data_IF_307090728626
#
_entry.id   IF_307090728626
#
_cell.length_a   1.000
_cell.length_b   1.000
_cell.length_c   1.000
_cell.angle_alpha   90.00
_cell.angle_beta   90.00
_cell.angle_gamma   90.00
#
_symmetry.space_group_name_H-M   'P 1'
#
loop_
_entity.id
_entity.type
_entity.pdbx_description
1 polymer ?
#
# COMPACT_ATOMS: atom_id res chain seq x y z
N UNK A 1 -10.72 15.43 -30.81
CA UNK A 1 -9.05 14.72 -30.50
C UNK A 1 -9.56 13.69 -29.18
N UNK A 2 -9.75 12.35 -29.64
CA UNK A 2 -9.67 11.11 -28.71
C UNK A 2 -8.79 11.03 -27.81
N UNK A 3 -8.95 11.38 -26.75
CA UNK A 3 -8.00 11.01 -25.77
C UNK A 3 -7.24 9.79 -25.60
N UNK A 4 -6.02 9.72 -25.26
CA UNK A 4 -5.55 8.50 -24.77
C UNK A 4 -6.42 7.89 -23.73
N UNK A 5 -6.94 6.88 -23.91
CA UNK A 5 -7.21 6.48 -22.98
C UNK A 5 -6.19 5.21 -21.99
N UNK A 6 -5.15 4.73 -22.21
CA UNK A 6 -4.21 4.45 -21.74
C UNK A 6 -3.28 5.06 -20.84
N UNK A 7 -2.97 4.62 -19.47
CA UNK A 7 -2.09 5.11 -18.69
C UNK A 7 -1.24 4.24 -18.46
N UNK A 8 0.26 4.55 -18.50
CA UNK A 8 1.36 3.91 -17.92
C UNK A 8 2.28 4.71 -17.60
N UNK A 9 2.82 4.15 -16.11
CA UNK A 9 3.55 4.75 -15.34
C UNK A 9 4.77 3.80 -14.33
N UNK A 10 5.82 4.35 -14.39
CA UNK A 10 7.04 3.92 -14.11
C UNK A 10 7.45 4.72 -12.71
N UNK A 11 7.61 3.85 -11.65
CA UNK A 11 7.74 4.97 -10.22
C UNK A 11 9.17 3.85 -9.78
N UNK A 12 10.58 4.24 -9.87
CA UNK A 12 11.52 3.64 -8.32
C UNK A 12 11.42 4.41 -7.55
N UNK A 13 11.37 3.99 -6.27
CA UNK A 13 11.29 4.38 -4.93
C UNK A 13 12.64 4.09 -4.20
N UNK A 14 13.08 4.27 -3.21
CA UNK A 14 14.66 4.00 -2.27
C UNK A 14 15.41 4.09 -3.11
N UNK A 15 15.44 4.11 -4.21
CA UNK A 15 17.16 4.07 -4.89
C UNK A 15 18.31 3.72 -4.53
N UNK A 16 18.20 4.84 -3.82
CA UNK A 16 19.63 5.47 -2.69
C UNK A 16 20.02 4.37 -1.53
N UNK A 17 18.91 3.62 -0.99
CA UNK A 17 18.50 2.45 -0.59
C UNK A 17 18.80 3.69 1.40
N UNK A 18 17.24 3.66 2.33
CA UNK A 18 17.73 4.03 3.41
C UNK A 18 17.84 3.18 4.80
N UNK A 19 18.84 3.57 5.25
CA UNK A 19 19.76 2.93 6.46
C UNK A 19 19.35 3.78 7.79
N UNK A 20 18.49 2.73 8.64
CA UNK A 20 18.07 3.19 9.90
C UNK A 20 18.95 2.18 10.80
N UNK A 21 19.74 3.08 11.90
CA UNK A 21 20.23 2.34 12.82
C UNK A 21 19.52 2.28 14.24
N UNK A 22 19.18 1.95 15.34
CA UNK A 22 18.60 2.37 16.64
C UNK A 22 19.51 1.72 17.24
N UNK A 23 19.99 2.73 18.85
CA UNK A 23 20.59 2.18 19.23
C UNK A 23 19.77 2.51 20.66
N UNK A 24 19.54 1.01 21.34
CA UNK A 24 18.78 1.63 23.03
C UNK A 24 19.76 1.26 24.07
N UNK A 25 19.21 2.13 25.01
CA UNK A 25 20.15 1.92 26.38
C UNK A 25 19.35 2.38 27.14
N UNK A 26 19.63 0.97 27.76
CA UNK A 26 18.68 0.35 29.22
C UNK A 26 19.20 0.94 30.40
N UNK A 27 18.37 1.43 31.64
CA UNK A 27 19.04 1.62 33.20
C UNK A 27 19.39 0.04 33.42
N UNK A 28 19.98 -0.39 34.52
CA UNK A 28 20.23 -1.72 34.97
C UNK A 28 19.16 -2.14 35.63
N UNK A 29 17.54 -1.39 35.79
CA UNK A 29 16.61 -1.83 36.82
C UNK A 29 15.87 -2.36 35.32
N UNK A 30 15.95 -1.39 34.39
CA UNK A 30 15.14 -2.10 33.16
C UNK A 30 15.62 -3.66 32.68
N UNK A 31 16.84 -3.55 32.48
CA UNK A 31 17.82 -5.07 31.70
C UNK A 31 17.73 -5.93 33.11
N UNK A 32 17.21 -5.56 34.24
CA UNK A 32 17.09 -6.49 35.40
C UNK A 32 15.58 -6.92 35.56
N UNK A 33 14.78 -6.00 34.67
CA UNK A 33 13.68 -6.97 34.03
C UNK A 33 13.30 -7.47 33.44
N UNK A 34 14.01 -7.45 31.88
CA UNK A 34 13.98 -7.93 30.74
C UNK A 34 14.85 -9.52 31.13
N UNK A 35 15.85 -9.39 31.50
CA UNK A 35 16.40 -10.70 32.19
C UNK A 35 15.47 -11.77 32.88
N UNK A 36 14.69 -11.24 34.39
CA UNK A 36 13.77 -11.71 34.69
C UNK A 36 12.53 -12.18 33.95
N UNK A 37 12.20 -11.79 32.62
CA UNK A 37 11.25 -12.08 32.05
C UNK A 37 11.50 -12.76 30.48
N UNK A 38 13.03 -13.64 30.77
CA UNK A 38 13.41 -13.70 29.48
C UNK A 38 12.94 -13.31 27.86
N UNK A 39 13.61 -11.95 28.16
CA UNK A 39 13.73 -11.36 26.85
C UNK A 39 15.02 -11.25 27.21
N UNK A 40 15.76 -11.27 25.45
CA UNK A 40 16.90 -10.65 25.12
C UNK A 40 16.73 -9.02 24.90
N UNK A 41 17.69 -8.59 25.62
CA UNK A 41 18.24 -7.04 25.65
C UNK A 41 18.48 -6.48 24.10
N UNK A 42 17.38 -5.59 23.56
CA UNK A 42 18.06 -5.37 22.13
C UNK A 42 19.12 -4.05 22.41
N UNK A 43 20.19 -4.25 21.93
CA UNK A 43 21.29 -3.94 21.89
C UNK A 43 21.04 -2.48 20.57
N UNK A 44 21.19 -3.14 19.85
CA UNK A 44 21.08 -2.57 18.31
C UNK A 44 20.14 -3.25 17.23
N UNK A 45 19.11 -1.82 16.68
CA UNK A 45 17.95 -2.74 15.60
C UNK A 45 18.79 -1.98 14.25
N UNK A 46 19.01 -2.75 13.32
CA UNK A 46 19.38 -1.50 12.01
C UNK A 46 17.83 -2.50 10.62
N UNK A 47 17.66 -1.17 9.97
CA UNK A 47 16.59 -0.85 9.21
C UNK A 47 17.23 -0.96 7.94
N UNK A 48 17.04 -1.46 6.80
CA UNK A 48 17.53 -1.17 5.17
C UNK A 48 16.19 -1.30 4.55
N UNK A 49 15.94 -0.31 4.01
CA UNK A 49 14.93 -0.16 3.18
C UNK A 49 15.61 -0.28 1.38
N UNK A 50 14.99 -1.48 0.90
CA UNK A 50 15.54 -1.78 -0.08
C UNK A 50 15.08 -0.50 -1.18
N UNK A 51 15.74 -0.79 -2.56
CA UNK A 51 14.92 -0.23 -3.61
C UNK A 51 13.84 -0.83 -4.26
N UNK A 52 12.78 0.04 -4.72
CA UNK A 52 11.32 -0.99 -5.04
C UNK A 52 11.06 0.16 -6.99
N UNK A 53 11.00 -0.85 -7.42
CA UNK A 53 10.27 -0.20 -8.82
C UNK A 53 9.14 -0.94 -8.81
N UNK A 54 8.10 0.23 -8.59
CA UNK A 54 6.36 0.23 -9.67
C UNK A 54 6.48 0.42 -10.96
N UNK A 55 5.67 -0.38 -11.32
CA UNK A 55 5.61 -0.32 -12.89
C UNK A 55 3.48 -0.49 -13.05
N UNK A 56 3.43 0.51 -13.26
CA UNK A 56 1.50 0.44 -13.48
C UNK A 56 1.25 1.01 -14.81
N UNK A 57 -0.37 0.50 -15.10
CA UNK A 57 -0.69 0.84 -16.00
C UNK A 57 -2.17 0.80 -15.96
N UNK A 58 -3.13 1.74 -16.33
CA UNK A 58 -4.43 1.95 -16.33
C UNK A 58 -4.88 2.18 -17.86
N UNK A 59 -6.59 1.66 -17.80
CA UNK A 59 -7.46 1.95 -19.02
C UNK A 59 -8.77 2.77 -18.39
N UNK A 60 -9.48 3.65 -18.93
CA UNK A 60 -10.59 4.53 -18.84
C UNK A 60 -11.57 3.84 -19.82
N UNK A 61 -12.70 3.44 -19.20
CA UNK A 61 -14.16 3.48 -19.88
C UNK A 61 -14.64 4.36 -19.33
N UNK A 62 -15.06 5.29 -20.57
CA UNK A 62 -16.15 6.41 -21.19
C UNK A 62 -17.20 5.78 -21.07
N UNK A 63 -17.98 5.58 -19.64
CA UNK A 63 -19.67 5.49 -20.13
C UNK A 63 -20.35 6.32 -20.02
N UNK A 64 -20.66 7.14 -21.47
CA UNK A 64 -21.38 8.32 -21.63
C UNK A 64 -21.22 9.55 -21.32
N UNK A 65 -21.61 10.10 -21.07
CA UNK A 65 -21.24 11.76 -21.10
C UNK A 65 -20.73 12.24 -19.96
N UNK A 66 -21.02 11.62 -18.71
CA UNK A 66 -21.05 11.68 -17.05
C UNK A 66 -19.97 10.55 -15.94
N UNK A 67 -20.16 9.52 -17.07
CA UNK A 67 -19.20 8.28 -15.79
C UNK A 67 -18.23 7.75 -16.90
N UNK A 68 -17.26 7.85 -16.12
CA UNK A 68 -15.59 7.11 -16.29
C UNK A 68 -15.70 6.12 -15.01
N UNK A 69 -15.50 5.25 -16.04
CA UNK A 69 -14.57 3.64 -15.11
C UNK A 69 -12.97 3.83 -15.22
N UNK A 70 -12.19 4.08 -14.14
CA UNK A 70 -10.55 3.59 -14.57
C UNK A 70 -10.66 2.50 -13.86
N UNK A 71 -9.95 1.22 -14.53
CA UNK A 71 -9.15 0.37 -14.09
C UNK A 71 -7.42 0.62 -14.28
N UNK A 72 -7.04 0.49 -12.96
CA UNK A 72 -5.35 0.24 -12.86
C UNK A 72 -4.83 -1.21 -12.41
N UNK A 73 -4.10 -1.50 -12.41
CA UNK A 73 -2.95 -2.77 -12.61
C UNK A 73 -1.34 -2.32 -12.15
N UNK A 74 -0.94 -2.23 -10.89
CA UNK A 74 0.40 -1.93 -10.31
C UNK A 74 0.99 -3.22 -10.01
N UNK A 75 2.63 -3.22 -10.32
CA UNK A 75 3.20 -4.64 -10.06
C UNK A 75 4.13 -3.54 -9.16
N UNK A 76 4.41 -4.26 -7.56
CA UNK A 76 5.80 -3.49 -7.25
C UNK A 76 6.80 -4.93 -7.11
N UNK A 77 7.97 -4.52 -7.70
CA UNK A 77 9.21 -5.41 -7.89
C UNK A 77 9.99 -4.77 -6.72
N UNK A 78 10.61 -5.99 -5.69
CA UNK A 78 11.47 -5.66 -4.81
C UNK A 78 12.71 -6.59 -4.95
N UNK A 79 14.09 -5.86 -4.45
CA UNK A 79 14.92 -6.35 -4.73
C UNK A 79 15.62 -6.96 -3.28
N UNK A 80 15.05 -7.04 -2.34
CA UNK A 80 15.19 -7.26 -0.70
C UNK A 80 15.27 -8.57 -0.76
N UNK A 81 14.83 -9.87 -1.37
CA UNK A 81 15.10 -10.86 -1.27
C UNK A 81 14.01 -11.49 -0.98
N UNK A 82 13.76 -13.13 0.08
CA UNK A 82 12.28 -13.31 -0.10
C UNK A 82 11.27 -12.70 0.60
N UNK A 83 10.17 -12.06 0.45
CA UNK A 83 9.26 -11.88 1.25
C UNK A 83 7.83 -12.48 0.81
N UNK A 84 7.00 -12.19 1.60
CA UNK A 84 5.77 -13.20 1.69
C UNK A 84 4.71 -12.27 0.99
N UNK A 85 4.72 -12.58 -0.54
CA UNK A 85 4.13 -11.83 -1.48
C UNK A 85 3.43 -12.92 -2.41
N UNK A 86 3.19 -12.68 -3.56
CA UNK A 86 2.40 -14.22 -4.88
C UNK A 86 3.93 -14.59 -5.45
N UNK A 87 4.84 -13.55 -5.55
CA UNK A 87 6.03 -13.98 -6.36
C UNK A 87 6.89 -14.19 -5.46
N UNK A 88 7.92 -14.97 -4.82
CA UNK A 88 8.98 -14.18 -3.99
C UNK A 88 10.45 -15.63 -4.38
N UNK A 89 11.34 -14.98 -4.67
CA UNK A 89 12.40 -15.28 -5.45
C UNK A 89 13.59 -15.30 -4.20
N UNK A 90 14.90 -15.60 -4.43
CA UNK A 90 15.79 -15.41 -4.20
C UNK A 90 16.38 -13.88 -3.11
N UNK A 91 16.07 -13.25 -4.84
CA UNK A 91 16.52 -11.71 -5.30
C UNK A 91 15.40 -10.74 -5.05
N UNK A 92 14.13 -11.42 -6.12
CA UNK A 92 13.35 -10.12 -6.37
C UNK A 92 11.92 -10.84 -5.93
N UNK A 93 11.27 -9.89 -5.23
CA UNK A 93 9.76 -10.32 -4.89
C UNK A 93 8.85 -9.40 -6.02
N UNK A 94 7.71 -9.82 -6.02
CA UNK A 94 6.86 -9.02 -6.76
C UNK A 94 5.18 -8.88 -5.99
N UNK A 95 4.71 -8.30 -5.76
CA UNK A 95 3.30 -8.09 -5.26
C UNK A 95 2.47 -6.80 -6.23
N UNK A 96 1.43 -7.64 -6.62
CA UNK A 96 0.54 -7.21 -7.72
C UNK A 96 -0.51 -5.96 -6.69
N UNK A 97 -0.94 -5.08 -7.68
CA UNK A 97 -1.91 -4.23 -6.78
C UNK A 97 -2.85 -4.05 -7.97
N UNK A 98 -4.26 -4.11 -7.52
CA UNK A 98 -5.36 -4.03 -8.29
C UNK A 98 -6.39 -2.57 -7.98
N UNK A 99 -7.38 -1.58 -8.72
CA UNK A 99 -7.21 -0.23 -8.77
C UNK A 99 -8.19 -0.20 -9.57
N UNK A 100 -10.50 -0.23 -8.87
CA UNK A 100 -10.96 0.44 -9.70
C UNK A 100 -11.60 1.70 -9.35
N UNK A 101 -11.26 2.95 -10.09
CA UNK A 101 -13.03 4.21 -9.84
C UNK A 101 -13.75 4.08 -11.00
N UNK A 102 -14.39 4.61 -10.23
CA UNK A 102 -15.94 5.32 -10.61
C UNK A 102 -16.03 6.68 -10.48
N UNK A 103 -15.99 7.57 -11.83
CA UNK A 103 -15.70 9.05 -11.56
C UNK A 103 -17.36 9.23 -12.50
N UNK A 104 -17.94 10.17 -11.38
CA UNK A 104 -19.20 10.54 -11.89
C UNK A 104 -19.61 12.34 -12.11
N UNK A 105 -19.49 12.61 -12.79
CA UNK A 105 -19.41 14.15 -13.43
C UNK A 105 -18.05 14.94 -13.18
N UNK A 106 -17.37 14.20 -12.97
CA UNK A 106 -15.83 14.87 -12.11
C UNK A 106 -15.94 15.12 -11.36
N UNK A 107 -16.99 14.64 -10.39
CA UNK A 107 -17.48 15.64 -8.93
C UNK A 107 -17.65 14.06 -7.88
N UNK A 108 -18.45 13.07 -8.06
CA UNK A 108 -18.04 12.15 -7.29
C UNK A 108 -17.16 11.46 -7.94
N UNK A 109 -16.03 10.35 -6.50
CA UNK A 109 -15.38 9.60 -7.17
C UNK A 109 -15.81 8.46 -6.04
N UNK A 110 -15.89 6.94 -6.76
CA UNK A 110 -16.09 5.62 -5.85
C UNK A 110 -14.98 4.85 -5.65
N UNK A 111 -14.14 4.26 -4.73
CA UNK A 111 -12.56 3.37 -5.25
C UNK A 111 -12.61 2.16 -4.75
N UNK A 112 -12.80 1.39 -5.42
CA UNK A 112 -12.34 0.06 -4.32
C UNK A 112 -10.44 -0.34 -5.18
N UNK A 113 -10.10 -1.31 -4.09
CA UNK A 113 -8.90 -1.92 -4.90
C UNK A 113 -8.54 -2.97 -3.85
N UNK A 114 -7.71 -3.84 -4.16
CA UNK A 114 -6.99 -5.39 -3.41
C UNK A 114 -5.67 -4.77 -3.52
N UNK A 115 -4.89 -5.10 -2.61
CA UNK A 115 -3.17 -4.90 -2.32
C UNK A 115 -2.98 -6.11 -1.42
N UNK A 116 -1.59 -6.16 -1.30
CA UNK A 116 -0.75 -6.94 -0.50
C UNK A 116 -1.04 -8.47 -0.01
N UNK A 117 -1.24 -9.28 -1.37
CA UNK A 117 -1.14 -10.68 -1.30
C UNK A 117 -0.03 -11.12 -1.30
N UNK A 118 -0.44 -12.07 -0.08
CA UNK A 118 0.51 -13.16 0.79
C UNK A 118 -0.44 -14.25 1.39
N UNK A 119 0.64 -15.24 1.22
CA UNK A 119 0.28 -16.60 2.14
C UNK A 119 0.61 -16.37 3.78
N UNK A 120 -0.22 -16.87 4.42
CA UNK A 120 0.03 -17.27 5.76
C UNK A 120 -0.88 -18.20 6.68
N UNK A 121 -0.63 -18.85 7.75
CA UNK A 121 -1.58 -19.78 8.61
C UNK A 121 -2.74 -18.91 8.67
N UNK A 122 -3.64 -19.25 8.84
CA UNK A 122 -5.05 -18.69 9.26
C UNK A 122 -4.80 -18.38 11.19
N UNK A 123 -5.13 -17.73 11.38
CA UNK A 123 -5.17 -17.24 13.11
C UNK A 123 -6.14 -17.84 13.80
N UNK A 124 -5.54 -18.55 14.89
CA UNK A 124 -6.03 -18.94 15.72
C UNK A 124 -6.35 -20.53 15.60
N UNK A 125 -5.05 -21.47 14.42
CA UNK A 125 -5.08 -22.48 13.73
C UNK A 125 -3.75 -23.02 14.43
N UNK A 126 -3.56 -23.62 15.56
CA UNK A 126 -1.90 -23.57 15.89
C UNK A 126 -1.98 -25.11 15.80
N UNK A 127 -2.64 -25.81 15.22
CA UNK A 127 -2.75 -27.66 14.90
C UNK A 127 -2.52 -27.52 13.23
N UNK A 128 -3.23 -26.67 12.63
CA UNK A 128 -3.62 -27.04 11.34
C UNK A 128 -2.45 -25.74 10.55
N UNK A 129 -1.17 -26.37 10.11
CA UNK A 129 -0.16 -25.31 9.04
C UNK A 129 -0.85 -25.30 7.58
N UNK A 130 -2.11 -25.36 7.45
CA UNK A 130 -2.83 -25.06 6.31
C UNK A 130 -2.49 -23.61 5.78
N UNK A 131 -2.01 -23.14 5.08
CA UNK A 131 -1.56 -21.65 4.74
C UNK A 131 -3.15 -21.66 3.36
N UNK A 132 -3.24 -19.94 3.92
CA UNK A 132 -4.50 -19.08 2.88
C UNK A 132 -3.88 -18.21 2.38
N UNK A 133 -4.72 -17.63 1.50
CA UNK A 133 -4.38 -16.56 0.79
C UNK A 133 -4.94 -15.54 1.94
N UNK A 134 -4.39 -14.18 1.94
CA UNK A 134 -4.52 -12.93 3.32
C UNK A 134 -4.19 -12.21 1.56
N UNK A 135 -5.10 -11.41 1.78
CA UNK A 135 -4.97 -9.95 1.19
C UNK A 135 -5.66 -8.50 1.59
N UNK A 136 -5.60 -7.27 1.06
CA UNK A 136 -6.11 -6.75 1.94
C UNK A 136 -7.18 -5.66 0.68
N UNK A 137 -8.32 -5.86 1.05
CA UNK A 137 -9.36 -5.14 0.16
C UNK A 137 -9.67 -3.38 0.62
N UNK A 138 -9.72 -2.43 -0.15
CA UNK A 138 -10.22 -1.27 0.57
C UNK A 138 -11.06 -0.38 -0.97
N UNK A 139 -11.32 0.18 0.01
CA UNK A 139 -12.60 1.37 -0.39
C UNK A 139 -12.57 2.57 -0.33
N UNK A 140 -12.74 3.52 -1.09
CA UNK A 140 -13.13 5.00 -0.99
C UNK A 140 -14.00 5.54 -1.46
N UNK A 141 -14.05 7.02 -1.20
CA UNK A 141 -15.01 7.97 -2.12
C UNK A 141 -14.00 8.92 -1.94
N UNK A 142 -14.22 9.81 -2.59
CA UNK A 142 -13.94 11.49 -3.29
C UNK A 142 -14.80 12.59 -3.40
N UNK A 143 -14.70 13.52 -3.50
CA UNK A 143 -15.45 14.50 -4.12
C UNK A 143 -14.75 15.93 -4.16
N UNK A 144 -15.08 16.28 -5.29
CA UNK A 144 -14.25 17.37 -5.78
C UNK A 144 -15.26 18.60 -6.23
N UNK A 145 -14.83 19.92 -5.26
CA UNK A 145 -15.02 20.79 -5.29
C UNK A 145 -14.34 22.07 -5.90
N UNK A 146 -14.84 22.52 -7.52
CA UNK A 146 -13.63 23.87 -8.37
C UNK A 146 -12.31 22.66 -7.75
N UNK A 147 -10.84 23.57 -7.38
CA UNK A 147 -10.03 23.19 -7.55
C UNK A 147 -9.92 22.24 -5.79
N UNK A 148 -10.62 22.19 -4.76
CA UNK A 148 -10.65 21.39 -3.83
C UNK A 148 -10.85 20.07 -4.13
N UNK A 149 -9.87 19.04 -3.58
CA UNK A 149 -10.63 17.81 -3.65
C UNK A 149 -10.29 17.35 -2.13
N UNK A 150 -11.47 16.23 -1.71
CA UNK A 150 -11.27 15.21 -0.32
C UNK A 150 -11.88 13.99 -0.70
N UNK A 151 -10.42 13.27 -0.32
CA UNK A 151 -10.81 11.98 -0.24
C UNK A 151 -10.56 10.92 0.77
N UNK A 152 -11.54 9.71 0.91
CA UNK A 152 -11.37 9.45 2.09
C UNK A 152 -11.32 7.82 1.50
N UNK A 153 -10.42 7.24 2.41
CA UNK A 153 -10.42 6.10 1.91
C UNK A 153 -10.18 4.75 3.63
N UNK A 154 -10.61 3.47 3.35
CA UNK A 154 -10.96 2.34 4.77
C UNK A 154 -10.47 1.61 4.12
N UNK A 155 -9.23 0.72 4.52
CA UNK A 155 -8.34 0.04 4.13
C UNK A 155 -8.42 -1.37 4.95
N UNK A 156 -8.18 -2.55 4.70
CA UNK A 156 -8.33 -3.90 5.43
C UNK A 156 -9.62 -4.52 6.00
N UNK A 157 -10.66 -3.65 5.07
CA UNK A 157 -11.98 -4.78 4.63
C UNK A 157 -12.24 -6.02 5.25
N UNK A 158 -11.14 -7.04 4.54
CA UNK A 158 -11.13 -8.47 4.77
C UNK A 158 -10.63 -8.70 6.82
N UNK A 159 -10.39 -7.96 7.18
CA UNK A 159 -9.79 -7.78 8.72
C UNK A 159 -8.68 -9.05 8.57
N UNK A 160 -7.81 -9.09 7.88
CA UNK A 160 -7.06 -10.14 7.98
C UNK A 160 -5.23 -9.40 8.57
N UNK A 161 -5.51 -8.69 8.92
CA UNK A 161 -3.86 -7.88 8.77
C UNK A 161 -4.15 -7.18 10.27
N UNK A 162 -3.21 -7.13 11.59
CA UNK A 162 -3.24 -6.02 12.50
C UNK A 162 -2.20 -5.04 12.05
N UNK A 163 -2.67 -3.34 12.23
CA UNK A 163 -3.88 -2.89 12.57
C UNK A 163 -5.02 -3.67 11.85
N UNK A 164 -6.18 -3.56 12.33
CA UNK A 164 -7.59 -4.27 11.95
C UNK A 164 -7.97 -3.58 10.61
N UNK A 165 -8.06 -2.15 10.41
CA UNK A 165 -8.34 -1.22 9.45
C UNK A 165 -7.82 0.09 9.81
N UNK A 166 -7.42 0.87 8.30
CA UNK A 166 -7.37 2.24 8.78
C UNK A 166 -7.80 3.19 8.01
N UNK A 167 -7.85 4.27 8.77
CA UNK A 167 -8.72 5.49 8.05
C UNK A 167 -7.83 6.10 7.65
N UNK A 168 -8.26 6.54 6.09
CA UNK A 168 -6.87 7.78 5.52
C UNK A 168 -7.64 9.29 4.76
N UNK A 169 -7.76 10.11 5.47
CA UNK A 169 -8.11 11.27 4.91
C UNK A 169 -7.19 12.22 3.88
N UNK A 170 -7.76 12.15 3.20
CA UNK A 170 -6.87 13.38 2.48
C UNK A 170 -7.47 14.75 1.39
N UNK A 171 -6.59 15.59 1.99
CA UNK A 171 -7.38 16.82 0.95
C UNK A 171 -5.68 17.72 0.14
N UNK A 172 -6.52 18.12 -1.28
CA UNK A 172 -5.71 18.27 -2.40
C UNK A 172 -6.23 19.28 -2.84
N UNK A 173 -5.24 20.48 -2.88
CA UNK A 173 -5.70 21.71 -3.58
C UNK A 173 -4.97 21.85 -4.66
N UNK A 174 -5.50 22.22 -5.91
CA UNK A 174 -5.14 22.52 -7.11
C UNK A 174 -5.15 24.01 -7.38
N UNK A 175 -3.94 24.40 -7.54
CA UNK A 175 -3.41 25.99 -8.01
C UNK A 175 -3.31 26.48 -9.01
N UNK A 176 -3.98 26.48 -10.01
CA UNK A 176 -3.80 27.16 -11.50
C UNK A 176 -3.68 28.49 -11.54
N UNK A 177 -2.08 28.98 -12.05
CA UNK A 177 -1.30 29.84 -12.41
C UNK A 177 -2.07 30.77 -13.47
N UNK A 178 -3.08 31.62 -13.71
CA UNK A 178 -3.21 32.04 -14.79
C UNK A 178 -2.02 32.97 -15.63
N UNK A 179 -2.54 31.75 -16.79
CA UNK A 179 -1.37 31.85 -18.03
C UNK A 179 -1.86 33.53 -18.35
N UNK A 180 -0.85 34.57 -18.26
CA UNK A 180 -0.90 35.47 -18.47
C UNK A 180 -0.67 35.39 -20.30
#
# INVERSE_FOLDING_TARGET
MHGERWNLGIVARDLTTTFNAWSFTFTEKEKEILYLTKNDIPVKSTELTAPRLIIGGGYDFKLGKSLILSAEANVDVTFDGKRNTVYSGNTISIDPHIGLEASISNVFFIRAGITNFQKGTQDGDTTNKKQVWIYQPSAGAGFKIRNIMIDYAFTNLANQSNPLYTHIFSLRFNITGKKE
#
